data_IF_374858259561
#
_entry.id   IF_374858259561
#
_cell.length_a   1.000
_cell.length_b   1.000
_cell.length_c   1.000
_cell.angle_alpha   90.00
_cell.angle_beta   90.00
_cell.angle_gamma   90.00
#
_symmetry.space_group_name_H-M   'P 1'
#
loop_
_entity.id
_entity.type
_entity.pdbx_description
1 polymer ?
#
# COMPACT_ATOMS: atom_id res chain seq x y z
N UNK A 1 22.79 -11.01 -29.30
CA UNK A 1 21.54 -11.60 -28.17
C UNK A 1 22.23 -11.86 -26.93
N UNK A 2 23.45 -11.86 -26.53
CA UNK A 2 23.96 -11.86 -25.20
C UNK A 2 24.12 -10.72 -24.43
N UNK A 3 23.63 -8.99 -24.79
CA UNK A 3 23.70 -7.94 -23.98
C UNK A 3 21.83 -7.80 -23.56
N UNK A 4 21.14 -8.15 -24.08
CA UNK A 4 19.38 -8.34 -23.50
C UNK A 4 19.23 -8.96 -22.67
N UNK A 5 19.82 -10.69 -22.40
CA UNK A 5 19.67 -11.09 -21.40
C UNK A 5 20.19 -10.76 -19.59
N UNK A 6 21.42 -10.27 -20.22
CA UNK A 6 21.71 -9.61 -18.66
C UNK A 6 21.13 -8.94 -17.97
N UNK A 7 20.65 -7.70 -18.41
CA UNK A 7 19.64 -6.91 -17.71
C UNK A 7 19.02 -7.85 -16.86
N UNK A 8 17.77 -8.68 -17.70
CA UNK A 8 17.17 -9.06 -16.89
C UNK A 8 17.04 -9.94 -15.85
N UNK A 9 19.05 -10.08 -15.61
CA UNK A 9 19.05 -11.24 -14.97
C UNK A 9 19.88 -10.26 -13.30
N UNK A 10 20.20 -8.78 -13.38
CA UNK A 10 20.63 -8.14 -12.91
C UNK A 10 19.31 -7.40 -11.97
N UNK A 11 18.22 -7.91 -12.55
CA UNK A 11 16.85 -7.19 -11.71
C UNK A 11 16.12 -8.26 -10.95
N UNK A 12 16.38 -9.29 -10.96
CA UNK A 12 16.03 -10.39 -10.03
C UNK A 12 16.89 -10.58 -8.67
N UNK A 13 17.81 -10.31 -8.70
CA UNK A 13 18.73 -10.68 -6.93
C UNK A 13 18.42 -9.43 -6.18
N UNK A 14 17.99 -8.04 -6.41
CA UNK A 14 17.89 -6.95 -6.00
C UNK A 14 16.23 -7.59 -5.32
N UNK A 15 15.18 -8.05 -5.72
CA UNK A 15 14.13 -8.08 -5.25
C UNK A 15 13.97 -9.23 -4.26
N UNK A 16 15.00 -10.41 -4.24
CA UNK A 16 15.20 -11.22 -3.14
C UNK A 16 15.71 -10.70 -1.97
N UNK A 17 16.43 -9.46 -1.86
CA UNK A 17 17.16 -8.57 -1.01
C UNK A 17 15.93 -7.71 -0.03
N UNK A 18 15.23 -7.10 -1.06
CA UNK A 18 14.18 -6.12 -0.46
C UNK A 18 13.19 -7.02 0.12
N UNK A 19 12.76 -8.42 -0.60
CA UNK A 19 11.44 -9.18 -0.51
C UNK A 19 12.17 -9.84 1.02
N UNK A 20 13.18 -10.08 0.89
CA UNK A 20 13.95 -10.67 2.40
C UNK A 20 13.41 -9.57 3.54
N UNK A 21 13.89 -8.58 3.16
CA UNK A 21 13.82 -7.18 3.88
C UNK A 21 12.36 -7.28 4.83
N UNK A 22 11.39 -7.05 3.33
CA UNK A 22 10.31 -7.18 3.72
C UNK A 22 9.42 -7.98 4.34
N UNK A 23 9.77 -9.27 4.12
CA UNK A 23 9.56 -10.52 5.00
C UNK A 23 10.00 -10.84 6.11
N UNK A 24 11.45 -10.33 6.13
CA UNK A 24 12.34 -10.65 7.56
C UNK A 24 11.00 -9.34 8.69
N UNK A 25 10.82 -8.47 8.15
CA UNK A 25 10.46 -7.44 8.56
C UNK A 25 8.97 -7.73 9.31
N UNK A 26 8.32 -9.01 8.40
CA UNK A 26 6.57 -9.13 8.31
C UNK A 26 7.00 -10.37 9.32
N UNK A 27 7.86 -11.03 9.59
CA UNK A 27 8.09 -11.89 10.66
C UNK A 27 8.39 -11.42 11.91
N UNK A 28 9.41 -10.83 12.02
CA UNK A 28 9.99 -10.00 12.96
C UNK A 28 8.51 -9.58 14.48
N UNK A 29 7.53 -8.71 13.26
CA UNK A 29 6.21 -8.73 14.10
C UNK A 29 5.38 -9.89 14.17
N UNK A 30 5.50 -10.90 14.18
CA UNK A 30 4.86 -12.57 14.39
C UNK A 30 5.63 -12.08 16.03
N UNK A 31 6.68 -12.35 15.65
CA UNK A 31 7.49 -12.27 17.17
C UNK A 31 7.17 -10.93 18.14
N UNK A 32 6.67 -10.09 17.65
CA UNK A 32 6.80 -8.82 18.76
C UNK A 32 5.75 -8.99 19.24
N UNK A 33 5.81 -7.69 20.77
CA UNK A 33 4.22 -7.33 21.43
C UNK A 33 3.35 -7.25 20.79
N UNK A 34 2.35 -7.74 20.72
CA UNK A 34 1.01 -7.43 20.37
C UNK A 34 0.51 -6.42 19.76
N UNK A 35 0.81 -5.86 18.88
CA UNK A 35 0.41 -4.15 18.49
C UNK A 35 -1.67 -3.98 18.97
N UNK A 36 -1.75 -4.61 20.11
CA UNK A 36 -2.70 -3.96 20.82
C UNK A 36 -3.28 -2.49 20.84
N UNK A 37 -2.62 -1.69 20.38
CA UNK A 37 -2.45 -0.21 20.16
C UNK A 37 -1.83 0.07 19.30
N UNK A 38 -2.66 -0.71 17.92
CA UNK A 38 -2.30 0.52 16.72
C UNK A 38 -2.09 1.86 16.74
N UNK A 39 -0.91 2.56 16.48
CA UNK A 39 -0.57 3.59 16.34
C UNK A 39 -1.70 5.18 15.76
N UNK A 40 -1.14 6.32 16.04
CA UNK A 40 -2.21 7.40 15.80
C UNK A 40 -3.04 7.47 14.63
N UNK A 41 -2.42 7.13 13.67
CA UNK A 41 -3.00 7.12 11.83
C UNK A 41 -4.16 5.95 12.28
N UNK A 42 -4.68 5.27 13.26
CA UNK A 42 -6.01 4.89 13.58
C UNK A 42 -6.95 6.06 13.40
N UNK A 43 -6.95 7.53 13.56
CA UNK A 43 -7.95 7.93 13.62
C UNK A 43 -7.91 9.08 12.44
N UNK A 44 -6.96 8.33 11.24
CA UNK A 44 -6.88 9.50 10.05
C UNK A 44 -5.86 8.09 8.70
N UNK A 45 -6.87 7.38 8.28
CA UNK A 45 -6.66 6.43 7.15
C UNK A 45 -5.52 6.54 6.19
N UNK A 46 -6.25 8.35 5.65
CA UNK A 46 -5.12 8.77 4.51
C UNK A 46 -4.13 9.39 5.30
N UNK A 47 -3.43 9.02 6.58
CA UNK A 47 -1.94 9.33 6.40
C UNK A 47 -1.22 8.28 6.82
N UNK A 48 -1.79 6.99 7.16
CA UNK A 48 -1.31 5.81 7.11
C UNK A 48 -0.94 5.20 5.41
N UNK A 49 -1.60 6.50 4.57
CA UNK A 49 -0.52 5.48 3.19
C UNK A 49 1.05 6.82 2.93
N UNK A 50 1.91 5.68 2.63
CA UNK A 50 2.84 7.12 2.11
C UNK A 50 2.89 7.17 0.60
N UNK A 51 3.02 8.65 0.32
CA UNK A 51 2.53 9.37 -0.58
C UNK A 51 4.22 9.56 -1.26
N UNK A 52 4.05 9.99 -2.48
CA UNK A 52 5.25 10.79 -3.34
C UNK A 52 5.47 12.14 -2.83
N UNK A 53 6.26 12.69 -1.77
CA UNK A 53 6.19 14.30 -1.53
C UNK A 53 5.80 15.10 -2.53
N UNK A 54 6.42 15.06 -3.66
CA UNK A 54 6.36 15.99 -4.34
C UNK A 54 4.85 16.04 -5.47
N UNK A 55 4.44 14.78 -5.76
CA UNK A 55 3.50 14.48 -6.41
C UNK A 55 2.12 14.41 -5.63
N UNK A 56 2.03 13.87 -4.50
CA UNK A 56 1.52 13.86 -3.32
C UNK A 56 0.48 12.67 -3.66
N UNK A 57 0.93 11.83 -4.72
CA UNK A 57 0.55 10.21 -5.27
C UNK A 57 0.79 9.70 -4.14
N UNK A 58 -0.21 8.78 -3.95
CA UNK A 58 -0.11 7.54 -3.38
C UNK A 58 0.82 6.31 -3.67
N UNK A 59 1.23 5.53 -2.77
CA UNK A 59 2.46 4.18 -3.25
C UNK A 59 1.04 3.55 -3.33
N UNK A 60 1.18 2.52 -4.22
CA UNK A 60 0.24 0.79 -4.43
C UNK A 60 1.06 -0.34 -3.98
N UNK A 61 -0.08 -1.17 -3.62
CA UNK A 61 0.41 -2.61 -3.92
C UNK A 61 1.67 -2.82 -2.87
N UNK A 62 2.72 -3.41 -3.70
CA UNK A 62 3.71 -4.07 -2.96
C UNK A 62 4.57 -3.07 -2.37
N UNK A 63 4.93 -1.72 -2.75
CA UNK A 63 5.34 -0.43 -2.61
C UNK A 63 4.95 -0.28 -1.58
N UNK A 64 3.05 0.41 -1.45
CA UNK A 64 2.53 0.71 -0.44
C UNK A 64 3.38 -0.03 1.06
N UNK A 65 3.17 -1.42 0.89
CA UNK A 65 3.55 -2.45 1.65
C UNK A 65 4.81 -2.10 2.74
N UNK A 66 5.64 -2.16 1.62
CA UNK A 66 7.30 -2.05 1.65
C UNK A 66 7.09 -0.65 2.81
N UNK A 67 6.75 0.30 2.03
CA UNK A 67 6.96 2.04 2.95
C UNK A 67 6.17 2.20 4.26
N UNK A 68 4.70 1.29 4.11
CA UNK A 68 4.55 1.70 5.35
C UNK A 68 4.80 0.74 6.28
N UNK A 69 5.83 -0.32 6.10
CA UNK A 69 6.49 -0.80 7.39
C UNK A 69 7.47 0.17 7.97
N UNK A 70 8.33 1.09 7.05
CA UNK A 70 9.05 1.92 7.36
C UNK A 70 8.71 2.98 8.26
N UNK A 71 7.40 3.33 7.75
CA UNK A 71 6.20 4.36 8.72
C UNK A 71 6.14 3.84 10.19
N UNK A 72 5.77 2.66 10.37
CA UNK A 72 6.07 1.97 11.72
C UNK A 72 7.20 1.27 12.38
N UNK A 73 8.01 1.49 11.80
CA UNK A 73 9.35 1.50 12.69
C UNK A 73 9.52 2.35 13.27
N UNK A 74 9.50 3.53 12.02
CA UNK A 74 10.24 5.28 12.46
C UNK A 74 9.73 5.53 13.97
N UNK A 75 8.25 5.36 13.45
CA UNK A 75 7.06 5.95 14.65
C UNK A 75 7.72 5.06 16.24
N UNK A 76 7.60 3.73 16.10
CA UNK A 76 8.27 3.20 16.99
C UNK A 76 9.52 3.69 18.33
N UNK A 77 10.25 3.68 17.32
CA UNK A 77 11.56 4.11 17.58
C UNK A 77 11.94 5.82 17.53
N UNK A 78 11.31 6.57 16.96
CA UNK A 78 11.11 8.27 16.63
C UNK A 78 9.94 9.65 17.55
N UNK A 79 8.55 8.35 16.95
CA UNK A 79 7.60 9.12 16.99
C UNK A 79 7.24 10.20 15.71
N UNK A 80 7.92 9.64 14.95
CA UNK A 80 8.01 10.15 13.25
C UNK A 80 6.61 9.33 12.94
N UNK A 81 5.96 10.50 12.03
CA UNK A 81 4.80 9.85 11.79
C UNK A 81 4.76 10.22 10.03
N UNK A 82 5.62 11.30 9.86
CA UNK A 82 5.73 11.45 8.42
C UNK A 82 5.42 10.35 6.96
N UNK A 83 4.71 10.76 6.65
CA UNK A 83 4.00 9.34 5.27
C UNK A 83 4.66 10.07 3.91
N UNK A 84 5.45 10.87 4.10
CA UNK A 84 6.51 11.39 2.72
C UNK A 84 7.53 10.76 2.28
N UNK A 85 8.07 10.58 1.03
CA UNK A 85 8.93 10.00 0.68
C UNK A 85 9.30 10.90 -0.83
N UNK A 86 10.53 11.05 -1.21
CA UNK A 86 10.88 11.76 -2.28
C UNK A 86 12.27 10.73 -3.01
N UNK A 87 11.94 10.84 -4.53
CA UNK A 87 13.23 10.26 -5.32
C UNK A 87 14.73 11.32 -5.03
N UNK A 88 15.75 10.43 -5.32
CA UNK A 88 16.77 11.39 -4.88
C UNK A 88 16.87 12.59 -6.10
N UNK A 89 16.52 12.54 -7.25
CA UNK A 89 16.75 13.54 -8.44
C UNK A 89 15.23 14.69 -7.99
N UNK A 90 14.10 14.15 -7.74
CA UNK A 90 13.02 14.92 -7.10
C UNK A 90 13.36 16.00 -5.84
N UNK A 91 13.94 14.67 -5.06
CA UNK A 91 14.48 15.78 -3.85
C UNK A 91 15.74 17.21 -3.84
N UNK A 92 16.71 16.76 -5.45
CA UNK A 92 17.96 17.55 -5.53
C UNK A 92 17.04 18.78 -5.84
N UNK A 93 16.47 18.37 -7.10
CA UNK A 93 15.57 19.18 -7.95
C UNK A 93 15.27 20.37 -7.06
N UNK A 94 14.22 20.18 -6.13
CA UNK A 94 13.55 20.94 -5.40
C UNK A 94 14.73 21.81 -3.90
N UNK A 95 16.01 21.63 -4.05
CA UNK A 95 16.76 22.01 -3.15
C UNK A 95 17.07 21.07 -1.88
N UNK A 96 16.98 19.76 -1.29
CA UNK A 96 16.43 19.48 -0.58
C UNK A 96 18.03 18.72 -0.46
N UNK A 97 18.66 18.77 0.80
CA UNK A 97 19.99 18.25 0.86
C UNK A 97 19.90 16.98 1.92
N UNK A 98 20.61 15.61 1.43
CA UNK A 98 20.84 15.00 1.67
C UNK A 98 21.75 14.65 3.28
N UNK A 99 21.21 13.91 4.48
CA UNK A 99 22.17 13.91 5.48
C UNK A 99 22.87 12.81 4.90
N UNK A 100 24.55 12.70 5.62
CA UNK A 100 25.47 12.24 4.96
C UNK A 100 24.90 10.53 5.63
N UNK A 101 24.95 9.25 5.14
CA UNK A 101 25.04 8.16 5.40
C UNK A 101 23.58 7.80 5.37
N UNK A 102 22.40 8.67 4.88
CA UNK A 102 21.08 8.15 4.80
C UNK A 102 20.74 7.11 4.02
N UNK A 103 19.78 6.36 4.63
CA UNK A 103 19.33 5.24 3.25
C UNK A 103 18.32 5.39 2.62
N UNK A 104 17.99 4.84 1.70
CA UNK A 104 16.60 4.98 0.95
C UNK A 104 15.99 3.70 1.03
N UNK A 105 14.59 3.52 0.59
CA UNK A 105 13.76 2.48 0.63
C UNK A 105 14.03 1.89 -0.76
N UNK A 106 14.04 1.24 -1.84
CA UNK A 106 13.39 0.21 -2.67
C UNK A 106 11.93 0.29 -3.13
N UNK A 107 11.73 1.24 -4.36
CA UNK A 107 10.22 0.64 -4.82
C UNK A 107 10.21 0.00 -6.13
N UNK A 108 9.34 -1.04 -6.27
CA UNK A 108 8.75 -1.71 -7.73
C UNK A 108 8.42 -0.44 -8.26
N UNK A 109 8.80 -0.57 -10.10
CA UNK A 109 8.33 0.13 -11.21
C UNK A 109 8.11 -1.12 -12.13
N UNK A 110 6.82 -1.11 -12.26
CA UNK A 110 6.45 -1.79 -13.83
C UNK A 110 6.55 -0.98 -15.59
N UNK A 111 7.29 -1.29 -15.39
CA UNK A 111 7.73 -0.59 -17.25
C UNK A 111 6.96 -1.55 -18.22
N UNK A 112 5.92 -0.81 -18.76
CA UNK A 112 5.49 -1.46 -19.41
C UNK A 112 5.06 -0.27 -21.08
N UNK A 113 5.93 0.70 -20.83
CA UNK A 113 6.51 1.59 -21.64
C UNK A 113 7.61 2.02 -21.67
N UNK A 114 8.25 2.48 -23.15
CA UNK A 114 9.16 3.08 -22.93
C UNK A 114 9.45 4.37 -23.89
N UNK A 115 10.43 5.60 -23.44
CA UNK A 115 10.05 6.97 -24.10
C UNK A 115 10.82 6.51 -25.57
N UNK A 116 10.70 7.01 -26.84
CA UNK A 116 11.05 6.71 -27.53
C UNK A 116 11.33 8.32 -28.56
N UNK A 117 12.37 8.89 -28.86
CA UNK A 117 12.75 9.80 -29.89
C UNK A 117 12.64 9.97 -30.64
N UNK A 118 11.55 10.19 -31.78
CA UNK A 118 11.62 10.59 -33.12
C UNK A 118 12.89 11.37 -33.72
N UNK A 119 12.74 10.99 -35.19
CA UNK A 119 14.09 12.18 -35.75
C UNK A 119 13.94 13.59 -35.59
N UNK A 120 12.84 13.98 -35.38
CA UNK A 120 12.36 15.25 -35.09
C UNK A 120 12.54 15.64 -33.56
N UNK A 121 12.89 14.85 -32.68
CA UNK A 121 12.84 15.03 -31.15
C UNK A 121 11.77 14.81 -30.25
N UNK A 122 10.60 14.97 -31.30
CA UNK A 122 9.36 14.80 -30.46
C UNK A 122 9.66 13.34 -29.64
N UNK A 123 9.02 13.14 -28.43
CA UNK A 123 9.08 12.36 -27.20
C UNK A 123 7.73 11.61 -27.11
N UNK A 124 7.37 9.99 -27.83
CA UNK A 124 6.06 9.18 -28.12
C UNK A 124 6.92 8.45 -26.60
N UNK A 125 5.51 7.34 -26.24
CA UNK A 125 5.35 6.53 -25.31
C UNK A 125 5.04 5.11 -26.05
N UNK A 126 5.98 4.57 -26.50
CA UNK A 126 5.61 3.33 -27.28
C UNK A 126 6.05 2.46 -26.18
N UNK A 127 4.80 1.38 -26.59
CA UNK A 127 4.24 0.02 -25.31
C UNK A 127 5.67 -0.96 -25.95
N UNK A 128 6.54 -1.89 -24.36
CA UNK A 128 6.94 -2.48 -24.68
C UNK A 128 6.23 -4.14 -25.10
N UNK A 129 7.36 -4.41 -25.98
CA UNK A 129 7.11 -6.02 -26.42
C UNK A 129 7.01 -6.91 -24.84
N UNK A 130 7.76 -6.55 -24.30
CA UNK A 130 8.18 -7.46 -22.85
C UNK A 130 8.27 -6.18 -22.07
N UNK A 131 7.04 -5.59 -21.25
CA UNK A 131 7.16 -5.45 -20.40
C UNK A 131 8.51 -6.07 -19.18
N UNK A 132 9.00 -5.03 -18.34
CA UNK A 132 10.02 -5.42 -17.29
C UNK A 132 10.17 -4.53 -16.21
N UNK A 133 10.50 -5.66 -15.39
CA UNK A 133 10.15 -4.40 -13.42
C UNK A 133 11.71 -3.54 -13.53
N UNK A 134 11.65 -2.62 -12.54
CA UNK A 134 12.75 -1.71 -12.46
C UNK A 134 12.91 -1.32 -10.76
N UNK A 135 13.70 -0.90 -10.48
CA UNK A 135 13.78 -0.30 -8.71
C UNK A 135 13.98 1.15 -9.22
N UNK A 136 13.19 2.23 -8.00
CA UNK A 136 13.62 3.51 -7.73
C UNK A 136 14.36 3.14 -6.32
N UNK A 137 14.87 3.80 -5.84
CA UNK A 137 15.15 4.46 -4.26
C UNK A 137 14.46 5.75 -4.15
N UNK A 138 14.00 5.29 -2.78
CA UNK A 138 12.99 6.43 -2.32
C UNK A 138 13.80 6.96 -0.98
N UNK A 139 13.38 8.27 -0.47
CA UNK A 139 14.04 8.60 0.48
C UNK A 139 12.68 8.57 1.15
N UNK A 140 12.55 8.63 2.71
CA UNK A 140 12.26 9.30 3.92
C UNK A 140 12.65 10.98 4.06
N UNK A 141 11.22 11.70 4.19
CA UNK A 141 11.80 13.31 4.55
C UNK A 141 12.97 13.24 5.70
N UNK A 142 13.04 12.63 6.19
CA UNK A 142 13.88 12.84 7.43
C UNK A 142 15.32 12.50 7.20
N UNK A 143 15.37 11.98 5.63
CA UNK A 143 16.60 12.08 4.91
C UNK A 143 17.68 13.00 5.21
N UNK A 144 16.46 14.01 4.70
CA UNK A 144 16.91 16.02 4.38
C UNK A 144 16.74 16.37 5.68
N UNK A 145 18.29 17.23 5.59
CA UNK A 145 18.93 18.59 6.96
C UNK A 145 17.66 19.48 6.71
N UNK A 146 17.18 20.22 5.45
CA UNK A 146 16.19 21.03 5.21
C UNK A 146 14.94 20.35 4.44
N UNK A 147 14.06 19.40 5.32
CA UNK A 147 12.80 18.85 4.91
C UNK A 147 12.02 19.71 5.73
N UNK A 148 10.79 20.58 5.19
CA UNK A 148 10.08 20.85 5.45
C UNK A 148 9.21 19.88 7.00
N UNK A 149 8.68 20.44 7.76
CA UNK A 149 7.84 19.33 8.67
C UNK A 149 6.75 18.72 7.79
N UNK A 150 5.87 17.65 8.39
CA UNK A 150 4.97 17.04 8.29
C UNK A 150 3.54 17.90 8.59
N UNK A 151 2.65 18.34 7.43
CA UNK A 151 1.75 19.44 7.95
C UNK A 151 0.76 19.12 8.64
N UNK A 152 0.17 20.05 9.73
CA UNK A 152 -0.56 19.30 10.96
C UNK A 152 -2.35 18.91 10.00
N UNK A 153 -2.76 18.16 10.56
CA UNK A 153 -4.24 17.76 10.67
C UNK A 153 -5.24 18.66 9.96
N UNK A 154 -4.97 20.28 10.52
CA UNK A 154 -5.35 21.39 10.07
C UNK A 154 -5.09 21.53 8.76
N UNK A 155 -3.87 21.66 8.50
CA UNK A 155 -3.41 22.03 7.19
C UNK A 155 -3.58 21.52 6.33
N UNK A 156 -4.18 19.97 6.38
CA UNK A 156 -4.02 18.90 5.12
C UNK A 156 -6.02 18.86 5.64
N UNK A 157 -6.69 19.73 6.11
CA UNK A 157 -8.05 20.12 5.64
C UNK A 157 -8.84 18.51 5.71
N UNK A 158 -8.91 17.60 5.58
CA UNK A 158 -9.13 16.36 5.32
C UNK A 158 -10.97 16.52 6.00
N UNK A 159 -11.28 16.70 5.36
CA UNK A 159 -12.88 16.71 6.08
C UNK A 159 -14.53 16.29 5.44
N UNK A 160 -14.18 15.85 4.18
CA UNK A 160 -15.06 14.62 3.54
C UNK A 160 -14.01 13.16 3.68
N UNK A 161 -14.71 12.53 4.23
CA UNK A 161 -14.12 10.95 3.71
C UNK A 161 -15.78 10.27 3.04
N UNK A 162 -15.91 10.14 1.79
CA UNK A 162 -16.34 9.47 0.83
C UNK A 162 -17.30 7.92 1.43
N UNK A 163 -15.88 7.34 2.12
CA UNK A 163 -16.38 6.04 2.43
C UNK A 163 -16.80 6.34 3.87
N UNK A 164 -16.65 7.34 4.93
CA UNK A 164 -16.63 7.19 6.30
C UNK A 164 -18.29 6.76 6.88
N UNK A 165 -19.64 6.70 6.22
CA UNK A 165 -20.41 5.92 6.47
C UNK A 165 -20.37 4.82 6.02
N UNK A 166 -21.26 3.61 6.60
CA UNK A 166 -21.14 2.48 7.24
C UNK A 166 -21.65 1.72 5.79
N UNK A 167 -22.68 2.67 5.48
CA UNK A 167 -23.73 2.69 4.32
C UNK A 167 -22.59 2.15 3.06
N UNK A 168 -21.65 3.24 2.78
CA UNK A 168 -20.56 3.02 1.45
C UNK A 168 -20.10 1.58 1.41
N UNK A 169 -19.80 1.28 2.66
CA UNK A 169 -19.27 -0.08 2.65
C UNK A 169 -19.88 -0.82 2.59
N UNK A 170 -21.29 -1.06 2.93
CA UNK A 170 -22.17 -1.85 2.57
C UNK A 170 -22.58 -1.99 1.17
N UNK A 171 -22.57 -0.81 0.53
CA UNK A 171 -23.10 -0.65 -0.58
C UNK A 171 -21.62 -1.36 -1.79
N UNK A 172 -20.62 -1.06 -1.06
CA UNK A 172 -19.62 -1.61 -2.14
C UNK A 172 -19.69 -3.64 -2.06
N UNK A 173 -19.87 -3.75 -0.64
CA UNK A 173 -19.83 -5.30 -0.52
C UNK A 173 -20.73 -5.80 -1.32
N UNK A 174 -22.20 -5.43 -1.49
CA UNK A 174 -23.25 -5.64 -2.03
C UNK A 174 -23.28 -5.52 -3.83
N UNK A 175 -22.21 -4.56 -3.86
CA UNK A 175 -21.93 -4.17 -5.68
C UNK A 175 -21.08 -4.79 -6.27
N UNK A 176 -20.25 -5.23 -5.31
CA UNK A 176 -18.91 -6.24 -5.79
C UNK A 176 -19.64 -8.01 -5.76
N UNK A 177 -20.68 -8.40 -4.78
CA UNK A 177 -21.17 -9.86 -4.48
C UNK A 177 -21.68 -9.59 -6.26
N UNK A 178 -23.06 -9.06 -6.20
CA UNK A 178 -23.84 -8.55 -7.54
C UNK A 178 -23.22 -8.54 -8.30
N UNK A 179 -21.81 -7.74 -8.89
CA UNK A 179 -21.36 -8.22 -10.05
C UNK A 179 -20.42 -9.53 -10.58
N UNK A 180 -20.08 -10.09 -9.09
CA UNK A 180 -19.23 -11.25 -9.41
C UNK A 180 -20.44 -12.46 -9.54
N UNK A 181 -21.37 -12.29 -9.25
CA UNK A 181 -22.65 -12.83 -9.52
C UNK A 181 -22.74 -13.99 -7.95
N UNK A 182 -21.76 -13.78 -7.14
CA UNK A 182 -21.66 -14.34 -5.67
C UNK A 182 -22.69 -13.76 -4.48
N UNK A 183 -23.52 -15.09 -3.99
CA UNK A 183 -24.38 -15.03 -3.04
C UNK A 183 -24.11 -15.02 -1.35
N UNK A 184 -24.06 -13.58 -1.31
CA UNK A 184 -24.03 -13.35 0.25
C UNK A 184 -25.19 -13.93 0.96
N UNK A 185 -24.60 -15.32 2.04
CA UNK A 185 -26.21 -15.93 2.78
C UNK A 185 -25.84 -15.99 3.96
N UNK A 186 -26.70 -14.76 5.12
CA UNK A 186 -26.67 -14.84 6.19
C UNK A 186 -27.06 -15.60 7.28
N UNK A 187 -26.32 -16.29 8.16
CA UNK A 187 -26.72 -17.77 8.31
C UNK A 187 -26.80 -17.78 10.00
N UNK A 188 -27.30 -18.61 10.80
CA UNK A 188 -26.83 -18.93 12.53
C UNK A 188 -25.41 -19.93 12.46
N UNK A 189 -24.60 -19.64 11.13
CA UNK A 189 -23.51 -20.29 11.35
C UNK A 189 -22.03 -19.90 12.30
N UNK A 190 -21.34 -20.70 12.64
CA UNK A 190 -20.35 -19.95 13.87
C UNK A 190 -19.15 -19.73 13.13
N UNK A 191 -18.74 -19.69 11.95
CA UNK A 191 -17.88 -19.40 11.01
C UNK A 191 -18.26 -18.63 9.80
N UNK A 192 -17.94 -17.72 9.43
CA UNK A 192 -17.44 -17.32 7.76
C UNK A 192 -17.14 -17.81 6.59
N UNK A 193 -17.52 -18.16 5.87
CA UNK A 193 -16.79 -18.58 4.79
C UNK A 193 -16.88 -19.06 3.42
N UNK A 194 -16.11 -18.52 1.67
CA UNK A 194 -16.92 -18.74 0.99
C UNK A 194 -17.23 -20.54 0.39
N UNK A 195 -18.37 -20.81 -0.07
CA UNK A 195 -18.04 -21.96 -1.06
C UNK A 195 -17.60 -22.17 -1.89
N UNK A 196 -16.58 -22.53 -2.89
CA UNK A 196 -16.25 -22.27 -4.10
C UNK A 196 -17.21 -23.22 -5.19
N UNK A 197 -18.15 -24.27 -4.21
CA UNK A 197 -19.11 -25.27 -4.80
C UNK A 197 -20.46 -24.46 -5.18
N UNK A 198 -20.91 -24.04 -4.44
CA UNK A 198 -22.23 -23.02 -4.41
C UNK A 198 -22.25 -21.82 -4.90
N UNK A 199 -21.02 -20.90 -5.30
CA UNK A 199 -20.38 -20.06 -5.67
C UNK A 199 -20.93 -18.97 -4.39
N UNK A 200 -20.96 -19.19 -3.56
CA UNK A 200 -21.99 -18.09 -2.27
C UNK A 200 -20.98 -17.96 -1.35
N UNK A 201 -20.79 -17.22 -0.68
CA UNK A 201 -20.18 -16.75 1.26
C UNK A 201 -21.08 -17.02 2.25
N UNK A 202 -21.25 -18.05 2.81
CA UNK A 202 -22.15 -18.20 4.19
C UNK A 202 -21.41 -16.68 5.69
N UNK A 203 -21.79 -16.28 5.88
CA UNK A 203 -21.88 -15.15 7.33
C UNK A 203 -22.57 -15.26 8.16
N UNK A 204 -22.35 -15.12 9.09
CA UNK A 204 -23.01 -14.98 11.04
C UNK A 204 -23.48 -13.58 10.64
N UNK A 205 -25.07 -13.69 10.80
CA UNK A 205 -25.63 -12.42 10.97
C UNK A 205 -24.32 -10.92 11.64
N UNK A 206 -24.83 -10.16 10.91
CA UNK A 206 -23.25 -8.82 11.29
C UNK A 206 -23.99 -8.66 13.08
N UNK A 207 -24.99 -8.41 13.62
CA UNK A 207 -24.98 -8.21 15.11
C UNK A 207 -24.15 -9.08 16.51
N UNK A 208 -23.75 -10.47 15.28
CA UNK A 208 -22.67 -11.62 15.90
C UNK A 208 -21.45 -11.09 16.08
N UNK A 209 -20.97 -10.30 15.32
CA UNK A 209 -19.21 -9.57 15.08
C UNK A 209 -19.11 -8.53 16.13
N UNK A 210 -18.11 -8.31 16.89
CA UNK A 210 -17.59 -7.51 17.74
C UNK A 210 -17.86 -6.07 17.74
N UNK A 211 -17.59 -5.97 16.12
CA UNK A 211 -17.37 -4.93 15.56
C UNK A 211 -17.82 -4.70 13.95
N UNK A 212 -18.49 -3.47 13.41
CA UNK A 212 -18.41 -3.08 12.25
C UNK A 212 -17.53 -3.55 11.46
N UNK A 213 -16.26 -3.20 11.91
CA UNK A 213 -14.70 -3.06 11.52
C UNK A 213 -14.61 -4.27 11.13
N UNK A 214 -14.68 -5.46 12.01
CA UNK A 214 -14.79 -6.76 12.17
C UNK A 214 -15.39 -7.98 11.13
N UNK A 215 -16.30 -7.09 11.20
CA UNK A 215 -17.56 -7.66 9.74
C UNK A 215 -16.80 -7.13 8.76
N UNK A 216 -16.63 -6.20 8.14
CA UNK A 216 -16.41 -5.90 7.11
C UNK A 216 -15.05 -6.35 6.28
N UNK A 217 -14.31 -6.50 7.32
CA UNK A 217 -12.60 -7.26 7.51
C UNK A 217 -12.59 -8.75 7.14
N UNK A 218 -13.69 -9.54 7.39
CA UNK A 218 -14.42 -10.49 7.12
C UNK A 218 -15.22 -10.67 5.70
N UNK A 219 -15.91 -9.85 5.21
CA UNK A 219 -16.52 -9.82 4.26
C UNK A 219 -15.39 -9.55 3.10
N UNK A 220 -14.59 -8.64 3.17
CA UNK A 220 -13.82 -8.62 2.31
C UNK A 220 -12.70 -9.69 2.03
N UNK A 221 -12.23 -10.49 3.04
CA UNK A 221 -11.85 -11.70 2.84
C UNK A 221 -12.24 -12.82 2.00
N UNK A 222 -13.49 -13.29 2.33
CA UNK A 222 -14.98 -13.87 1.94
C UNK A 222 -14.81 -13.57 0.08
N UNK A 223 -14.87 -12.28 0.10
CA UNK A 223 -15.27 -11.64 -1.36
C UNK A 223 -13.50 -11.77 -2.10
N UNK A 224 -12.28 -12.07 -1.10
CA UNK A 224 -11.21 -12.48 -2.03
C UNK A 224 -11.12 -13.92 -2.46
N UNK A 225 -11.62 -14.20 -1.60
CA UNK A 225 -11.77 -16.08 -1.97
C UNK A 225 -13.14 -15.98 -3.09
N UNK A 226 -13.89 -15.57 -2.76
CA UNK A 226 -14.47 -16.01 -4.58
C UNK A 226 -14.05 -15.28 -5.88
N UNK A 227 -13.22 -14.18 -5.90
CA UNK A 227 -12.66 -13.46 -7.12
C UNK A 227 -11.98 -15.08 -7.57
N UNK A 228 -11.51 -16.08 -6.96
CA UNK A 228 -10.94 -17.39 -7.90
C UNK A 228 -11.35 -17.91 -8.62
N UNK A 229 -13.63 -17.84 -8.32
CA UNK A 229 -14.28 -18.16 -9.07
C UNK A 229 -13.72 -18.57 -10.45
N UNK A 230 -14.10 -19.59 -11.22
CA UNK A 230 -14.45 -19.63 -12.83
C UNK A 230 -15.11 -17.90 -13.92
N UNK A 231 -16.63 -17.50 -13.20
CA UNK A 231 -17.09 -16.43 -13.49
C UNK A 231 -16.18 -14.89 -13.20
N UNK A 232 -15.03 -15.68 -12.39
CA UNK A 232 -14.50 -13.88 -11.81
C UNK A 232 -13.42 -13.87 -12.55
N UNK A 233 -12.31 -14.39 -11.93
CA UNK A 233 -11.13 -13.82 -11.93
C UNK A 233 -10.22 -15.40 -12.54
N UNK A 234 -11.29 -16.34 -12.41
CA UNK A 234 -10.89 -17.78 -12.73
C UNK A 234 -9.04 -18.11 -12.41
N UNK A 235 -8.90 -17.91 -10.80
CA UNK A 235 -6.95 -17.87 -10.29
C UNK A 235 -7.30 -19.03 -9.91
N UNK A 236 -5.79 -19.68 -10.39
CA UNK A 236 -5.55 -21.15 -10.01
C UNK A 236 -5.15 -21.35 -8.80
N UNK A 237 -6.15 -22.00 -8.01
CA UNK A 237 -5.97 -22.13 -6.13
C UNK A 237 -5.36 -23.77 -5.93
N UNK A 238 -5.38 -24.25 -7.02
CA UNK A 238 -5.04 -25.45 -6.52
C UNK A 238 -3.72 -25.80 -6.48
N UNK A 239 -3.31 -27.24 -5.90
CA UNK A 239 -2.00 -27.79 -5.47
C UNK A 239 -1.13 -27.66 -6.68
N UNK A 240 -0.13 -27.11 -6.44
CA UNK A 240 1.07 -26.77 -7.52
C UNK A 240 1.95 -28.32 -7.43
N UNK A 241 2.69 -28.60 -8.31
CA UNK A 241 3.53 -29.48 -8.92
C UNK A 241 4.69 -29.65 -7.41
N UNK A 242 4.24 -30.83 -7.02
CA UNK A 242 5.00 -30.96 -5.18
C UNK A 242 4.93 -30.30 -4.70
N UNK A 243 3.21 -29.52 -4.15
CA UNK A 243 2.71 -28.78 -3.27
C UNK A 243 1.51 -29.57 -2.64
N UNK A 244 1.37 -29.61 -1.51
CA UNK A 244 0.57 -30.58 -0.55
C UNK A 244 -1.49 -29.81 -1.12
N UNK A 245 -1.72 -29.96 -0.71
CA UNK A 245 -2.90 -29.05 -0.55
C UNK A 245 -3.43 -28.18 0.45
N UNK A 246 -2.54 -28.52 2.00
CA UNK A 246 -2.82 -27.43 2.41
C UNK A 246 -1.67 -26.64 2.60
N UNK A 247 -0.51 -26.99 1.45
CA UNK A 247 0.07 -25.44 1.37
C UNK A 247 -0.68 -24.74 0.09
N UNK A 248 -0.94 -25.38 -0.42
CA UNK A 248 -2.33 -24.97 -1.81
C UNK A 248 -3.14 -23.52 -0.84
N UNK A 249 -4.19 -24.03 -0.10
CA UNK A 249 -4.56 -23.63 1.25
C UNK A 249 -4.09 -22.63 1.79
N UNK A 250 -3.37 -22.72 2.02
CA UNK A 250 -1.97 -21.82 2.94
C UNK A 250 -1.99 -20.42 2.32
N UNK A 251 -1.58 -20.54 0.79
CA UNK A 251 -1.18 -19.42 -0.30
C UNK A 251 -2.34 -18.63 -0.33
N UNK A 252 -3.52 -19.64 -0.39
CA UNK A 252 -4.98 -18.91 -1.23
C UNK A 252 -5.06 -17.94 0.23
N UNK A 253 -5.35 -18.37 1.74
CA UNK A 253 -5.77 -17.68 2.91
C UNK A 253 -4.74 -16.71 2.88
N UNK A 254 -3.12 -16.20 2.24
CA UNK A 254 -2.69 -15.19 2.61
C UNK A 254 -2.88 -14.23 1.31
N UNK A 255 -3.66 -14.51 0.39
CA UNK A 255 -4.33 -13.29 -0.99
C UNK A 255 -4.97 -13.22 -0.35
N UNK A 256 -6.54 -13.91 0.66
CA UNK A 256 -7.55 -13.57 0.90
C UNK A 256 -7.09 -12.25 1.77
N UNK A 257 -6.39 -12.74 3.08
CA UNK A 257 -6.04 -11.51 3.94
C UNK A 257 -5.38 -10.32 3.19
N UNK A 258 -4.50 -10.58 2.27
CA UNK A 258 -3.82 -9.31 1.75
C UNK A 258 -5.07 -8.64 0.86
N UNK A 259 -5.83 -9.28 0.85
CA UNK A 259 -6.88 -8.92 -0.37
C UNK A 259 -7.65 -7.95 0.05
N UNK A 260 -8.17 -8.37 1.89
CA UNK A 260 -8.58 -7.56 2.72
C UNK A 260 -8.34 -6.40 3.28
N UNK A 261 -7.13 -6.24 3.73
CA UNK A 261 -6.22 -5.44 3.73
C UNK A 261 -6.15 -4.34 2.86
N UNK A 262 -5.66 -4.66 1.85
CA UNK A 262 -5.89 -3.88 0.85
C UNK A 262 -6.72 -3.11 0.09
N UNK A 263 -8.20 -3.75 0.17
CA UNK A 263 -9.42 -2.88 0.00
C UNK A 263 -9.93 -2.07 1.52
N UNK A 264 -9.58 -2.40 2.57
CA UNK A 264 -9.49 -1.54 3.86
C UNK A 264 -8.70 -0.08 3.01
N UNK A 265 -7.32 -0.47 2.77
CA UNK A 265 -6.85 0.65 2.07
C UNK A 265 -7.30 1.87 1.18
N UNK A 266 -8.21 0.97 0.18
CA UNK A 266 -8.64 1.65 -0.91
C UNK A 266 -9.46 2.31 -0.55
N UNK A 267 -10.41 1.91 0.43
CA UNK A 267 -11.91 2.64 1.17
C UNK A 267 -11.28 3.55 2.36
N UNK A 268 -10.34 4.14 2.70
CA UNK A 268 -9.68 4.65 3.55
C UNK A 268 -10.43 4.46 4.96
N UNK A 269 -10.37 2.67 5.15
CA UNK A 269 -11.77 2.38 6.45
C UNK A 269 -10.43 1.88 7.19
N UNK A 270 -10.40 1.64 8.37
CA UNK A 270 -9.44 0.54 9.36
C UNK A 270 -10.15 -0.36 9.70
N UNK A 271 -10.41 -1.27 8.89
CA UNK A 271 -11.09 -2.48 8.98
C UNK A 271 -9.68 -3.35 10.14
N UNK A 272 -10.62 -4.17 10.39
CA UNK A 272 -9.82 -5.64 11.19
C UNK A 272 -10.08 -6.15 10.45
N UNK A 273 -8.57 -6.52 10.12
CA UNK A 273 -7.57 -7.51 9.44
C UNK A 273 -7.47 -8.68 10.74
N UNK A 274 -7.69 -10.43 9.69
CA UNK A 274 -6.85 -11.36 10.96
C UNK A 274 -5.62 -10.99 10.41
N UNK A 275 -5.09 -10.19 9.88
CA UNK A 275 -3.45 -9.77 9.69
C UNK A 275 -3.21 -9.36 10.92
N UNK A 276 -3.24 -10.25 12.01
CA UNK A 276 -2.46 -10.85 13.43
C UNK A 276 -1.42 -11.29 12.61
N UNK A 277 0.26 -10.48 13.47
CA UNK A 277 1.10 -11.94 12.75
C UNK A 277 0.94 -12.65 13.13
N UNK A 278 0.58 -13.33 14.09
CA UNK A 278 0.44 -14.72 14.69
C UNK A 278 -0.58 -15.99 13.86
N UNK A 279 -1.44 -15.20 13.32
CA UNK A 279 -2.35 -15.84 12.55
C UNK A 279 -1.80 -16.13 11.19
N UNK A 280 -1.20 -15.31 10.59
CA UNK A 280 -0.67 -15.41 8.94
C UNK A 280 0.33 -16.16 9.17
N UNK A 281 1.42 -15.98 10.43
CA UNK A 281 2.55 -16.70 11.05
C UNK A 281 2.78 -18.27 10.43
N UNK A 282 1.28 -18.89 10.90
CA UNK A 282 0.77 -19.97 10.69
C UNK A 282 0.53 -20.45 9.25
N UNK A 283 -0.04 -19.92 8.71
CA UNK A 283 0.31 -19.81 7.07
C UNK A 283 1.43 -19.52 6.24
N UNK A 284 2.39 -18.92 6.58
CA UNK A 284 3.55 -18.66 6.40
C UNK A 284 4.62 -19.85 6.69
N UNK A 285 4.02 -20.85 7.96
CA UNK A 285 5.13 -21.80 8.13
C UNK A 285 4.34 -22.93 7.16
N UNK A 286 3.15 -22.88 7.09
CA UNK A 286 2.61 -23.83 6.07
C UNK A 286 2.98 -24.04 5.05
N UNK A 287 3.62 -22.66 4.16
CA UNK A 287 3.73 -22.42 2.54
C UNK A 287 4.90 -23.34 2.21
N UNK A 288 4.86 -24.13 0.88
CA UNK A 288 6.50 -24.64 0.41
C UNK A 288 7.66 -23.57 0.38
N UNK A 289 7.33 -22.64 -0.36
CA UNK A 289 8.26 -21.42 -0.03
C UNK A 289 7.88 -20.09 0.66
N UNK A 290 7.91 -20.12 1.99
CA UNK A 290 6.98 -18.62 2.38
C UNK A 290 7.28 -17.61 1.93
N UNK A 291 8.56 -17.30 1.28
CA UNK A 291 9.10 -15.76 0.80
C UNK A 291 8.77 -15.71 -0.39
N UNK A 292 8.65 -16.88 -1.07
CA UNK A 292 8.41 -16.51 -2.75
C UNK A 292 6.55 -16.52 -2.39
N UNK A 293 5.83 -17.44 -2.03
CA UNK A 293 4.43 -17.17 -1.65
C UNK A 293 3.36 -16.17 -0.72
N UNK A 294 4.59 -15.50 0.22
CA UNK A 294 3.72 -14.17 0.64
C UNK A 294 4.07 -12.75 -0.02
N UNK A 295 4.96 -12.70 -1.33
CA UNK A 295 4.94 -12.22 -2.31
C UNK A 295 4.08 -12.50 -3.31
N UNK A 296 4.20 -13.29 -3.51
CA UNK A 296 2.75 -13.84 -4.92
C UNK A 296 1.96 -13.68 -4.39
N UNK A 297 1.45 -13.68 -2.97
CA UNK A 297 0.08 -13.56 -2.86
C UNK A 297 -0.02 -11.62 -2.30
N UNK A 298 0.70 -11.33 -2.37
CA UNK A 298 0.99 -9.69 -2.35
C UNK A 298 0.52 -9.28 -3.59
N UNK A 299 1.11 -10.02 -4.66
CA UNK A 299 0.85 -9.58 -6.39
C UNK A 299 -0.66 -9.95 -6.47
N UNK A 300 -0.68 -11.02 -6.10
CA UNK A 300 -2.10 -11.64 -6.75
C UNK A 300 -2.97 -10.82 -5.50
N UNK A 301 -3.09 -10.17 -4.42
CA UNK A 301 -3.89 -9.75 -3.86
C UNK A 301 -4.27 -8.08 -4.12
N UNK A 302 -2.93 -7.79 -4.65
CA UNK A 302 -3.22 -6.13 -5.38
C UNK A 302 -4.64 -6.57 -6.71
N UNK A 303 -4.38 -7.84 -7.70
CA UNK A 303 -5.17 -7.72 -8.67
C UNK A 303 -6.30 -8.15 -8.03
N UNK A 304 -6.52 -9.14 -7.04
CA UNK A 304 -8.10 -9.39 -6.90
C UNK A 304 -9.05 -7.93 -5.78
N UNK A 305 -8.14 -7.40 -5.02
CA UNK A 305 -8.59 -5.79 -4.58
C UNK A 305 -8.67 -4.93 -6.01
N UNK A 306 -8.26 -5.23 -6.89
CA UNK A 306 -8.15 -3.86 -7.92
C UNK A 306 -9.79 -4.33 -8.79
N UNK A 307 -9.63 -6.03 -8.98
CA UNK A 307 -10.80 -6.50 -9.50
C UNK A 307 -12.60 -6.23 -8.59
N UNK A 308 -12.35 -6.33 -7.54
CA UNK A 308 -12.78 -6.19 -6.47
C UNK A 308 -13.95 -4.90 -6.40
N UNK A 309 -12.61 -3.72 -6.82
CA UNK A 309 -13.23 -2.03 -6.91
C UNK A 309 -13.97 -1.92 -7.97
N UNK A 310 -13.36 -2.46 -8.61
CA UNK A 310 -14.07 -2.50 -10.44
C UNK A 310 -14.98 -2.97 -10.41
N UNK A 311 -15.15 -3.97 -9.89
CA UNK A 311 -17.18 -4.87 -9.34
C UNK A 311 -17.97 -4.20 -8.90
N UNK A 312 -17.24 -3.52 -7.97
CA UNK A 312 -18.60 -2.74 -6.89
C UNK A 312 -19.16 -1.83 -7.35
N UNK A 313 -18.45 -1.12 -8.63
CA UNK A 313 -19.10 0.36 -9.43
C UNK A 313 -19.29 1.22 -8.77
N UNK A 314 -18.37 1.18 -7.60
CA UNK A 314 -17.48 2.44 -6.74
C UNK A 314 -16.15 2.80 -7.04
N UNK A 315 -15.51 2.38 -8.18
CA UNK A 315 -14.32 2.53 -8.57
C UNK A 315 -14.53 4.15 -9.10
N UNK A 316 -15.13 4.74 -9.86
CA UNK A 316 -15.42 6.14 -9.80
C UNK A 316 -15.20 7.42 -8.82
N UNK A 317 -15.98 7.49 -8.00
CA UNK A 317 -15.90 7.95 -6.08
C UNK A 317 -14.66 7.34 -5.99
N UNK A 318 -14.46 6.63 -5.82
CA UNK A 318 -13.11 5.98 -4.99
C UNK A 318 -11.94 6.92 -5.63
N UNK A 319 -11.11 7.31 -6.63
CA UNK A 319 -10.69 7.42 -7.81
C UNK A 319 -10.71 8.86 -7.74
N UNK A 320 -11.74 9.33 -7.87
CA UNK A 320 -12.06 10.83 -7.78
C UNK A 320 -11.30 11.45 -6.52
N UNK A 321 -12.32 10.88 -5.24
CA UNK A 321 -11.34 10.85 -3.70
C UNK A 321 -10.13 10.69 -3.70
N UNK A 322 -9.37 9.96 -4.32
CA UNK A 322 -7.74 9.59 -4.52
C UNK A 322 -7.38 10.82 -4.99
N UNK A 323 -7.80 11.32 -6.05
CA UNK A 323 -7.35 11.82 -6.95
C UNK A 323 -7.12 13.54 -6.48
N UNK A 324 -8.39 13.84 -6.06
CA UNK A 324 -8.66 15.31 -4.92
C UNK A 324 -6.95 15.00 -3.42
N UNK A 325 -7.17 14.21 -3.14
CA UNK A 325 -6.59 13.70 -2.08
C UNK A 325 -5.01 14.03 -1.99
N UNK A 326 -4.63 13.79 -3.52
CA UNK A 326 -3.09 13.59 -3.56
C UNK A 326 -2.88 14.61 -4.21
N UNK A 327 -3.83 15.67 -5.11
CA UNK A 327 -3.31 17.23 -5.43
C UNK A 327 -3.49 17.74 -4.29
N UNK A 328 -4.65 17.68 -3.19
CA UNK A 328 -4.43 18.21 -1.97
C UNK A 328 -2.86 17.75 -1.16
N UNK A 329 -2.10 16.78 -0.88
CA UNK A 329 -0.93 16.47 -0.11
C UNK A 329 0.00 17.10 -1.26
N UNK A 330 0.17 17.29 -2.69
CA UNK A 330 0.85 18.43 -3.21
C UNK A 330 0.93 19.49 -3.35
N UNK A 331 -0.02 20.69 -3.07
CA UNK A 331 -0.52 21.53 -2.86
C UNK A 331 -0.07 22.09 -1.74
N UNK A 332 -0.42 21.29 -0.14
CA UNK A 332 0.01 21.42 0.77
C UNK A 332 1.88 21.87 1.21
N UNK A 333 2.18 20.13 0.44
CA UNK A 333 3.32 20.36 0.20
C UNK A 333 4.20 21.19 -0.56
N UNK A 334 4.13 21.61 -1.40
CA UNK A 334 4.50 23.15 -2.38
C UNK A 334 4.47 23.92 -1.42
N UNK A 335 3.12 24.56 -0.55
CA UNK A 335 3.22 25.68 0.29
C UNK A 335 4.15 25.66 1.90
N UNK A 336 4.13 24.55 2.39
CA UNK A 336 5.24 24.32 2.98
C UNK A 336 6.69 23.94 3.19
N UNK A 337 7.14 23.88 1.45
CA UNK A 337 8.28 23.98 1.06
C UNK A 337 8.89 25.47 1.06
N UNK A 338 7.47 26.25 0.03
CA UNK A 338 7.42 27.66 0.09
C UNK A 338 7.98 28.43 1.47
N UNK A 339 6.76 28.36 2.55
CA UNK A 339 7.14 28.62 3.72
C UNK A 339 8.18 28.29 4.03
N UNK A 340 8.99 27.33 4.62
CA UNK A 340 10.10 27.09 5.03
C UNK A 340 11.64 27.14 4.33
N UNK A 341 11.62 27.36 2.81
CA UNK A 341 12.68 28.02 2.26
C UNK A 341 12.48 29.59 2.76
N UNK A 342 11.47 30.37 2.75
CA UNK A 342 11.47 31.50 2.99
C UNK A 342 12.33 31.71 4.26
N UNK A 343 11.21 31.23 5.41
CA UNK A 343 12.19 31.56 7.06
C UNK A 343 13.73 30.97 6.65
N UNK A 344 14.32 29.83 6.32
CA UNK A 344 15.24 29.78 6.33
C UNK A 344 16.56 30.75 5.58
N UNK A 345 15.64 31.18 4.67
CA UNK A 345 16.55 32.80 4.15
C UNK A 345 16.68 33.88 4.78
N UNK A 346 15.57 34.25 5.74
CA UNK A 346 15.40 35.33 6.46
C UNK A 346 16.54 34.43 7.64
N UNK A 347 16.84 33.58 8.76
CA UNK A 347 17.75 33.28 9.35
C UNK A 347 18.99 33.22 9.13
N UNK A 348 19.12 33.12 7.98
CA UNK A 348 20.69 33.35 7.42
C UNK A 348 21.01 34.71 7.59
N UNK A 349 19.69 35.65 6.69
CA UNK A 349 20.06 36.77 6.76
C UNK A 349 20.49 37.44 8.05
N UNK A 350 19.52 37.36 8.92
CA UNK A 350 19.77 37.40 10.57
C UNK A 350 21.18 37.45 11.14
N UNK A 351 21.79 35.78 10.54
CA UNK A 351 23.03 35.40 11.32
C UNK A 351 24.11 35.80 10.45
N UNK A 352 24.03 36.77 8.89
CA UNK A 352 24.96 37.51 8.63
C UNK A 352 24.95 38.68 8.96
N UNK A 353 24.12 39.14 9.74
CA UNK A 353 24.05 40.82 10.19
C UNK A 353 25.26 41.00 11.03
N UNK A 354 26.40 41.95 10.85
CA UNK A 354 26.97 41.97 12.06
C UNK A 354 25.94 42.57 13.40
N UNK A 355 26.60 42.44 14.45
CA UNK A 355 26.12 42.09 16.00
C UNK A 355 26.76 44.08 16.17
N UNK A 356 25.89 45.06 15.41
CA UNK A 356 26.05 46.06 15.86
C UNK A 356 26.18 46.32 17.55
N UNK A 357 27.60 45.89 18.20
CA UNK A 357 27.74 46.66 19.50
C UNK A 357 27.77 48.21 19.36
N UNK A 358 26.43 48.91 19.60
CA UNK A 358 26.90 50.43 20.20
C UNK A 358 27.22 50.11 21.33
N UNK A 359 28.01 50.86 21.69
CA UNK A 359 29.46 51.21 22.62
C UNK A 359 29.01 52.39 23.06
#
# INVERSE_FOLDING_TARGET
MAKKNQVATRINDIWEDEFNLLFESFKSELDGPNLEKGPMWSAVPELALPINALTGRFYSGINASNLERHLVNNLHESGDWDNRFIGFNQAKNIGLKMRKGSKGSKVLLYKTHKEVKDKDGTKTMEKLEKPYRSYQTVFHMSCFTNAPPMPTLEELNITKKPFEKDQAIEEFIRGSAEKMNVDIIFSHCDSAHYSPKDHAIQMPHPNLFRSKSSFYGVSFHEIGHATAHESCMNRDVKAQKGETKKQAYAREELVAEFTSYMLGKKLFRNIESKLNARYLGHYLDECKDPKQDFVDSLFQAERCSNFIVQSSGMKPEIDAYKTELEARCKDVFSQSMERFLEKSQEIKKQESEPLTVAF
#
